data_IF_436323063222
#
_entry.id   IF_436323063222
#
_cell.length_a   1.000
_cell.length_b   1.000
_cell.length_c   1.000
_cell.angle_alpha   90.00
_cell.angle_beta   90.00
_cell.angle_gamma   90.00
#
_symmetry.space_group_name_H-M   'P 1'
#
loop_
_entity.id
_entity.type
_entity.pdbx_description
1 polymer ?
#
# COMPACT_ATOMS: atom_id res chain seq x y z
N UNK A 1 36.07 -18.59 34.58
CA UNK A 1 34.76 -17.35 34.67
C UNK A 1 34.61 -16.23 33.53
N UNK A 2 34.02 -16.17 32.96
CA UNK A 2 34.66 -14.72 31.89
C UNK A 2 33.30 -13.73 32.35
N UNK A 3 34.17 -13.22 33.13
CA UNK A 3 33.24 -11.55 33.78
C UNK A 3 33.70 -10.72 33.06
N UNK A 4 34.20 -10.44 31.59
CA UNK A 4 34.98 -8.98 31.65
C UNK A 4 33.83 -8.00 31.33
N UNK A 5 33.97 -6.75 31.77
CA UNK A 5 33.19 -5.34 31.72
C UNK A 5 33.00 -5.29 30.06
N UNK A 6 32.20 -4.81 29.60
CA UNK A 6 31.76 -4.45 27.95
C UNK A 6 32.31 -3.41 27.78
N UNK A 7 33.61 -2.84 26.54
CA UNK A 7 34.12 -2.01 26.56
C UNK A 7 33.17 -0.39 26.64
N UNK A 8 33.61 0.12 26.55
CA UNK A 8 32.78 1.75 26.76
C UNK A 8 32.33 2.22 25.46
N UNK A 9 33.32 1.57 24.68
CA UNK A 9 32.95 2.58 23.17
C UNK A 9 31.63 1.44 22.22
N UNK A 10 31.30 -0.15 22.83
CA UNK A 10 30.10 -0.73 22.80
C UNK A 10 28.85 -0.16 23.34
N UNK A 11 28.61 0.75 24.56
CA UNK A 11 28.04 1.21 25.17
C UNK A 11 27.20 2.59 24.42
N UNK A 12 27.78 3.48 23.75
CA UNK A 12 27.90 4.61 23.04
C UNK A 12 27.30 3.99 21.31
N UNK A 13 28.12 2.67 21.21
CA UNK A 13 27.41 2.10 19.77
C UNK A 13 26.26 1.83 20.34
N UNK A 14 25.80 0.81 21.19
CA UNK A 14 24.09 0.80 21.06
C UNK A 14 23.82 1.88 21.31
N UNK A 15 23.79 3.34 22.21
CA UNK A 15 23.37 4.15 22.00
C UNK A 15 23.10 5.03 20.92
N UNK A 16 23.97 4.99 20.29
CA UNK A 16 23.42 5.85 18.95
C UNK A 16 22.72 4.35 17.61
N UNK A 17 22.69 3.23 17.68
CA UNK A 17 21.76 2.31 17.34
C UNK A 17 20.38 2.95 17.74
N UNK A 18 20.18 3.16 18.91
CA UNK A 18 19.03 3.40 19.91
C UNK A 18 18.67 4.74 19.26
N UNK A 19 19.16 5.59 19.81
CA UNK A 19 19.15 6.74 18.90
C UNK A 19 18.52 7.02 17.23
N UNK A 20 19.01 6.41 16.45
CA UNK A 20 18.99 6.06 14.89
C UNK A 20 17.82 5.33 14.82
N UNK A 21 17.29 4.51 15.62
CA UNK A 21 15.85 3.78 15.65
C UNK A 21 14.80 4.45 15.78
N UNK A 22 14.65 5.31 16.89
CA UNK A 22 14.01 5.77 17.13
C UNK A 22 13.38 7.05 16.50
N UNK A 23 14.90 8.03 15.69
CA UNK A 23 14.42 9.11 14.53
C UNK A 23 13.94 8.23 13.68
N UNK A 24 14.63 7.05 12.91
CA UNK A 24 14.10 6.07 12.15
C UNK A 24 12.24 5.74 12.16
N UNK A 25 11.87 5.74 13.29
CA UNK A 25 10.41 5.22 13.78
C UNK A 25 9.53 6.91 13.69
N UNK A 26 10.03 7.86 14.10
CA UNK A 26 9.75 9.31 14.15
C UNK A 26 9.57 9.79 12.65
N UNK A 27 10.40 9.45 11.95
CA UNK A 27 10.23 10.41 10.34
C UNK A 27 8.96 9.52 9.78
N UNK A 28 9.44 7.79 10.01
CA UNK A 28 8.61 6.54 9.28
C UNK A 28 6.76 6.97 9.73
N UNK A 29 6.72 7.27 11.18
CA UNK A 29 5.37 7.95 11.76
C UNK A 29 4.80 9.26 11.30
N UNK A 30 5.64 10.32 11.40
CA UNK A 30 5.06 11.49 10.31
C UNK A 30 4.90 11.64 8.96
N UNK A 31 5.73 10.96 8.31
CA UNK A 31 5.41 10.24 7.01
C UNK A 31 3.96 10.00 6.46
N UNK A 32 3.70 8.90 7.32
CA UNK A 32 2.34 8.25 7.67
C UNK A 32 0.83 9.07 7.92
N UNK A 33 1.26 9.97 8.91
CA UNK A 33 0.28 10.55 9.34
C UNK A 33 0.02 11.57 8.50
N UNK A 34 1.18 12.38 7.39
CA UNK A 34 0.74 13.69 6.70
C UNK A 34 0.02 12.83 5.48
N UNK A 35 0.26 11.28 4.94
CA UNK A 35 -0.50 10.40 3.92
C UNK A 35 -1.94 10.34 4.29
N UNK A 36 -1.62 9.71 5.37
CA UNK A 36 -3.18 9.45 6.51
C UNK A 36 -4.08 10.34 5.72
N UNK A 37 -3.56 12.06 6.23
CA UNK A 37 -4.58 13.14 6.71
C UNK A 37 -5.02 13.64 4.43
N UNK A 38 -3.90 13.59 3.79
CA UNK A 38 -4.10 13.44 2.42
C UNK A 38 -5.44 12.75 2.15
N UNK A 39 -5.19 11.70 2.01
CA UNK A 39 -6.44 10.76 1.83
C UNK A 39 -7.87 10.69 2.49
N UNK A 40 -7.25 11.35 3.50
CA UNK A 40 -8.78 11.56 4.64
C UNK A 40 -9.08 12.61 3.59
N UNK A 41 -8.80 13.75 3.43
CA UNK A 41 -9.49 15.10 3.35
C UNK A 41 -10.13 14.23 1.73
N UNK A 42 -9.46 13.88 1.02
CA UNK A 42 -10.02 13.55 -0.68
C UNK A 42 -11.39 12.33 -0.58
N UNK A 43 -11.13 11.34 0.01
CA UNK A 43 -12.12 10.48 -0.11
C UNK A 43 -13.02 10.23 1.57
N UNK A 44 -13.06 10.93 2.51
CA UNK A 44 -13.64 10.99 3.61
C UNK A 44 -14.22 9.46 4.37
N UNK A 45 -13.43 8.64 3.75
CA UNK A 45 -13.80 7.55 4.36
C UNK A 45 -12.71 6.40 5.43
N UNK A 46 -13.32 6.26 6.31
CA UNK A 46 -11.76 5.86 7.26
C UNK A 46 -11.51 4.36 6.98
N UNK A 47 -12.51 3.39 6.54
CA UNK A 47 -12.00 1.90 5.94
C UNK A 47 -11.48 2.17 4.97
N UNK A 48 -11.77 2.32 3.82
CA UNK A 48 -11.03 2.64 2.55
C UNK A 48 -9.84 3.02 3.10
N UNK A 49 -9.30 4.30 3.45
CA UNK A 49 -8.12 5.14 3.96
C UNK A 49 -7.14 4.05 4.72
N UNK A 50 -7.42 3.44 5.44
CA UNK A 50 -6.79 2.32 6.30
C UNK A 50 -6.35 1.40 5.62
N UNK A 51 -7.03 0.67 4.28
CA UNK A 51 -7.06 -0.48 3.09
C UNK A 51 -5.71 0.47 1.95
N UNK A 52 -6.00 1.52 2.13
CA UNK A 52 -4.56 2.35 1.21
C UNK A 52 -3.70 2.61 1.79
N UNK A 53 -3.79 2.83 3.52
CA UNK A 53 -2.50 3.07 4.23
C UNK A 53 -1.78 1.59 4.19
N UNK A 54 -3.07 0.44 4.24
CA UNK A 54 -1.97 -0.97 4.69
C UNK A 54 -1.44 -1.16 2.59
N UNK A 55 -1.66 -0.39 2.18
CA UNK A 55 -1.05 -0.91 0.36
C UNK A 55 -1.79 -1.83 0.25
N UNK A 56 -3.27 -2.31 0.15
CA UNK A 56 -4.10 -3.38 0.28
C UNK A 56 -5.29 -2.97 -0.55
N UNK A 57 -5.92 -3.87 -1.51
CA UNK A 57 -7.37 -3.69 -2.15
C UNK A 57 -8.46 -3.97 -1.48
N UNK A 58 -9.72 -3.25 -1.33
CA UNK A 58 -10.84 -3.71 -0.52
C UNK A 58 -11.95 -3.26 -1.50
N UNK A 59 -13.54 -4.22 -1.25
CA UNK A 59 -14.27 -4.08 -2.15
C UNK A 59 -14.90 -2.87 -1.37
N UNK A 60 -15.70 -2.03 -2.42
CA UNK A 60 -16.02 -0.80 -2.16
C UNK A 60 -14.69 0.09 -2.53
N UNK A 61 -13.38 0.01 -2.85
CA UNK A 61 -12.83 1.34 -3.57
C UNK A 61 -13.12 1.27 -4.71
N UNK A 62 -12.90 2.76 -5.11
CA UNK A 62 -13.02 3.60 -6.59
C UNK A 62 -11.81 2.98 -7.58
N UNK A 63 -11.85 2.94 -8.72
CA UNK A 63 -10.88 2.57 -9.89
C UNK A 63 -9.38 4.07 -9.79
N UNK A 64 -9.90 4.90 -9.03
CA UNK A 64 -8.98 6.05 -8.54
C UNK A 64 -8.26 5.75 -7.06
N UNK A 65 -8.89 5.23 -6.14
CA UNK A 65 -8.47 5.01 -4.82
C UNK A 65 -7.16 3.58 -5.59
N UNK A 66 -7.83 2.33 -6.48
CA UNK A 66 -6.71 1.77 -6.78
C UNK A 66 -5.81 2.26 -7.23
N UNK A 67 -5.90 2.96 -8.33
CA UNK A 67 -4.21 3.74 -8.82
C UNK A 67 -3.95 4.42 -8.13
N UNK A 68 -4.28 5.28 -7.31
CA UNK A 68 -3.84 5.84 -6.07
C UNK A 68 -2.41 4.62 -5.32
N UNK A 69 -2.87 3.72 -4.95
CA UNK A 69 -2.13 2.75 -4.16
C UNK A 69 -1.49 1.70 -4.86
N UNK A 70 -2.18 1.01 -6.04
CA UNK A 70 -1.05 0.46 -6.87
C UNK A 70 -0.47 1.00 -8.27
N UNK A 71 -0.83 2.43 -8.34
CA UNK A 71 -0.61 2.92 -9.49
C UNK A 71 -1.11 2.42 -10.74
N UNK A 72 -0.96 2.43 -12.39
CA UNK A 72 -1.38 2.45 -13.04
C UNK A 72 -1.10 0.96 -13.69
N UNK A 73 -2.46 0.54 -13.55
CA UNK A 73 -1.85 -1.01 -14.10
C UNK A 73 -1.60 -1.33 -15.63
N UNK A 74 -1.02 -2.59 -15.67
CA UNK A 74 -0.07 -2.66 -17.00
C UNK A 74 -1.07 -2.89 -18.06
N UNK A 75 -2.09 -3.43 -18.08
CA UNK A 75 -3.18 -3.23 -18.60
C UNK A 75 -4.87 -3.33 -18.11
N UNK A 76 -5.68 -2.76 -19.17
CA UNK A 76 -6.57 -2.62 -18.50
C UNK A 76 -7.92 -2.93 -19.49
N UNK A 77 -8.72 -3.47 -19.25
CA UNK A 77 -9.81 -4.67 -20.22
C UNK A 77 -10.81 -3.79 -19.73
N UNK A 78 -11.87 -2.79 -20.47
CA UNK A 78 -13.45 -2.61 -20.53
C UNK A 78 -14.38 -3.21 -21.21
N UNK A 79 -15.31 -3.32 -20.88
CA UNK A 79 -16.07 -4.32 -21.22
C UNK A 79 -17.74 -3.40 -21.01
N UNK A 80 -18.07 -2.57 -21.27
CA UNK A 80 -19.41 -1.90 -21.20
C UNK A 80 -20.67 -2.48 -22.09
N UNK A 81 -21.19 -2.98 -20.33
CA UNK A 81 -22.68 -3.31 -20.88
C UNK A 81 -23.87 -2.02 -21.30
N UNK A 82 -25.02 -2.96 -21.63
CA UNK A 82 -25.98 -1.66 -21.78
C UNK A 82 -26.60 -1.60 -20.27
N UNK A 83 -26.12 -1.69 -19.51
CA UNK A 83 -26.75 -1.53 -17.33
C UNK A 83 -25.76 -1.02 -16.80
N UNK A 84 -24.41 -1.62 -17.08
CA UNK A 84 -23.15 -1.70 -16.66
C UNK A 84 -22.19 -1.95 -16.84
N UNK A 85 -20.88 -1.11 -16.32
CA UNK A 85 -19.26 -1.30 -16.82
C UNK A 85 -18.62 -2.17 -16.18
N UNK A 86 -17.83 -3.41 -16.51
CA UNK A 86 -16.97 -4.13 -16.06
C UNK A 86 -15.36 -3.17 -16.62
N UNK A 87 -14.64 -3.16 -15.12
CA UNK A 87 -13.41 -3.53 -15.79
C UNK A 87 -12.20 -4.01 -14.96
N UNK A 88 -11.67 -4.82 -15.82
CA UNK A 88 -10.44 -5.52 -15.02
C UNK A 88 -8.95 -4.92 -15.18
N UNK A 89 -8.66 -4.40 -14.46
CA UNK A 89 -7.22 -3.92 -14.05
C UNK A 89 -6.04 -4.83 -14.14
N UNK A 90 -4.56 -4.65 -15.07
CA UNK A 90 -3.71 -6.27 -14.77
C UNK A 90 -2.85 -5.21 -14.23
N UNK A 91 -2.22 -6.24 -13.03
CA UNK A 91 -1.03 -5.71 -12.25
C UNK A 91 0.26 -6.74 -12.59
N UNK A 92 1.38 -6.48 -12.04
CA UNK A 92 2.29 -7.54 -12.26
C UNK A 92 3.19 -8.28 -13.70
N UNK A 93 3.08 -7.76 -14.64
CA UNK A 93 3.43 -8.23 -16.11
C UNK A 93 4.56 -9.53 -15.89
N UNK A 94 4.23 -10.10 -15.87
CA UNK A 94 5.15 -11.71 -16.01
C UNK A 94 5.72 -12.07 -17.25
N UNK A 95 5.01 -12.16 -18.21
CA UNK A 95 5.38 -11.66 -19.51
C UNK A 95 3.80 -11.55 -20.34
N UNK A 96 3.99 -12.19 -21.79
CA UNK A 96 3.06 -12.09 -22.75
C UNK A 96 1.57 -12.65 -22.45
N UNK A 97 0.65 -12.07 -21.61
CA UNK A 97 -0.31 -12.35 -21.48
C UNK A 97 -0.41 -12.66 -19.68
N UNK A 98 0.14 -12.78 -19.57
CA UNK A 98 0.82 -13.37 -17.94
C UNK A 98 0.69 -12.44 -17.07
N UNK A 99 -0.39 -11.99 -15.62
CA UNK A 99 -0.44 -11.20 -14.90
C UNK A 99 -0.67 -11.67 -13.22
N UNK A 100 0.49 -11.21 -12.36
CA UNK A 100 0.18 -11.98 -11.03
C UNK A 100 -1.11 -11.37 -10.28
N UNK A 101 -1.32 -10.37 -10.59
CA UNK A 101 -2.58 -9.64 -9.85
C UNK A 101 -3.90 -9.25 -10.70
N UNK A 102 -4.97 -8.88 -10.73
CA UNK A 102 -6.39 -8.89 -11.44
C UNK A 102 -7.13 -7.99 -10.39
N UNK A 103 -7.82 -7.14 -10.61
CA UNK A 103 -8.62 -6.36 -9.92
C UNK A 103 -10.31 -5.95 -10.72
N UNK A 104 -11.03 -6.41 -10.06
CA UNK A 104 -12.06 -6.57 -11.17
C UNK A 104 -12.97 -5.25 -10.61
N UNK A 105 -13.40 -4.62 -11.13
CA UNK A 105 -14.90 -3.29 -11.33
C UNK A 105 -15.92 -3.71 -11.82
N UNK A 106 -16.71 -3.19 -11.06
CA UNK A 106 -18.19 -3.11 -11.48
C UNK A 106 -18.74 -1.73 -11.28
N UNK A 107 -18.90 -0.61 -12.57
CA UNK A 107 -19.23 0.81 -12.30
C UNK A 107 -18.37 1.51 -11.52
N UNK A 108 -16.54 1.25 -11.85
CA UNK A 108 -15.84 1.86 -11.06
C UNK A 108 -15.69 1.40 -9.47
N UNK A 109 -16.09 0.66 -8.84
CA UNK A 109 -16.45 0.35 -7.94
C UNK A 109 -15.68 -1.40 -7.50
N UNK A 110 -14.57 -1.50 -6.81
CA UNK A 110 -13.82 -2.82 -6.52
C UNK A 110 -15.14 -3.85 -6.58
N UNK A 111 -15.11 -5.01 -6.98
CA UNK A 111 -16.05 -6.22 -6.78
C UNK A 111 -14.88 -7.12 -5.72
N UNK A 112 -14.07 -7.02 -6.69
CA UNK A 112 -12.79 -8.49 -5.83
C UNK A 112 -11.61 -8.31 -6.69
N UNK A 113 -10.61 -9.57 -6.45
CA UNK A 113 -9.63 -9.01 -6.88
C UNK A 113 -8.92 -10.84 -6.90
N UNK A 114 -8.14 -11.05 -7.59
CA UNK A 114 -7.48 -12.46 -7.69
C UNK A 114 -5.66 -12.30 -7.74
N UNK A 115 -4.94 -13.07 -7.30
CA UNK A 115 -3.24 -12.61 -6.96
C UNK A 115 -2.94 -14.14 -6.99
N UNK A 116 -1.60 -14.63 -8.19
CA UNK A 116 -0.98 -15.30 -8.51
C UNK A 116 -0.12 -15.43 -8.09
#
# INVERSE_FOLDING_TARGET
MFGGAMPDWFIYFIAAIVVGIIALIMLRMAWRAGRRALWMKRYNDVEMVNAMMAGRIARGMTMDMVVDVWGIPADLDEVVMKTKTKHEMKYDEKGKNRYGTRVYLEDEIVVGWETK
#
